data_IF_518911874519
#
_entry.id   IF_518911874519
#
_cell.length_a   1.000
_cell.length_b   1.000
_cell.length_c   1.000
_cell.angle_alpha   90.00
_cell.angle_beta   90.00
_cell.angle_gamma   90.00
#
_symmetry.space_group_name_H-M   'P 1'
#
loop_
_entity.id
_entity.type
_entity.pdbx_description
1 polymer ?
#
# COMPACT_ATOMS: atom_id res chain seq x y z
N UNK A 1 48.73 -34.08 -21.84
CA UNK A 1 47.83 -32.92 -22.34
C UNK A 1 46.68 -33.05 -20.89
N UNK A 2 47.28 -32.02 -20.14
CA UNK A 2 46.79 -31.52 -19.11
C UNK A 2 45.09 -30.81 -19.06
N UNK A 3 44.50 -31.45 -18.18
CA UNK A 3 43.10 -30.98 -18.54
C UNK A 3 43.12 -29.86 -17.45
N UNK A 4 43.00 -28.47 -17.92
CA UNK A 4 42.98 -27.62 -17.29
C UNK A 4 41.43 -27.51 -16.29
N UNK A 5 41.64 -27.73 -14.93
CA UNK A 5 40.36 -27.80 -14.07
C UNK A 5 39.61 -26.22 -14.54
N UNK A 6 38.76 -26.02 -14.71
CA UNK A 6 38.23 -24.60 -15.04
C UNK A 6 37.39 -24.55 -13.35
N UNK A 7 37.52 -23.22 -12.61
CA UNK A 7 37.29 -23.04 -11.25
C UNK A 7 35.63 -22.84 -11.87
N UNK A 8 34.61 -23.43 -11.41
CA UNK A 8 33.31 -23.20 -11.30
C UNK A 8 33.07 -22.10 -10.75
N UNK A 9 32.74 -20.35 -11.59
CA UNK A 9 32.24 -19.91 -10.85
C UNK A 9 31.45 -19.75 -9.32
N UNK A 10 31.82 -19.23 -8.36
CA UNK A 10 31.59 -18.98 -7.28
C UNK A 10 29.60 -18.65 -7.22
N UNK A 11 28.63 -19.43 -6.97
CA UNK A 11 27.41 -18.94 -7.06
C UNK A 11 27.34 -17.82 -5.80
N UNK A 12 26.58 -16.99 -6.91
CA UNK A 12 26.22 -15.81 -6.07
C UNK A 12 25.39 -15.37 -4.93
N UNK A 13 25.86 -15.17 -3.51
CA UNK A 13 25.43 -15.22 -2.72
C UNK A 13 23.83 -14.74 -2.73
N UNK A 14 22.72 -15.33 -1.69
CA UNK A 14 20.95 -14.92 -1.17
C UNK A 14 20.83 -13.52 -1.86
N UNK A 15 21.89 -12.86 -1.12
CA UNK A 15 21.76 -11.36 -0.83
C UNK A 15 21.92 -10.56 -2.45
N UNK A 16 23.04 -10.97 -2.69
CA UNK A 16 23.19 -10.40 -4.21
C UNK A 16 22.28 -10.58 -5.67
N UNK A 17 21.39 -11.86 -5.49
CA UNK A 17 20.41 -12.52 -6.12
C UNK A 17 19.45 -11.50 -5.86
N UNK A 18 18.90 -11.06 -4.13
CA UNK A 18 17.87 -10.12 -4.11
C UNK A 18 17.67 -8.77 -4.47
N UNK A 19 19.37 -7.88 -4.08
CA UNK A 19 20.10 -7.00 -5.33
C UNK A 19 19.48 -6.40 -6.67
N UNK A 20 19.73 -8.01 -7.26
CA UNK A 20 19.75 -7.51 -8.88
C UNK A 20 18.25 -7.95 -8.57
N UNK A 21 17.52 -8.70 -8.27
CA UNK A 21 16.10 -9.20 -8.70
C UNK A 21 15.29 -7.70 -8.32
N UNK A 22 15.84 -6.91 -6.96
CA UNK A 22 15.45 -5.77 -6.65
C UNK A 22 15.62 -4.73 -7.72
N UNK A 23 16.73 -4.20 -7.43
CA UNK A 23 17.17 -3.64 -8.94
C UNK A 23 16.37 -3.49 -10.81
N UNK A 24 16.37 -4.86 -10.53
CA UNK A 24 15.03 -5.18 -11.65
C UNK A 24 14.11 -4.75 -11.94
N UNK A 25 13.48 -5.19 -10.81
CA UNK A 25 11.72 -4.50 -10.38
C UNK A 25 11.92 -3.14 -10.51
N UNK A 26 12.53 -1.78 -9.64
CA UNK A 26 12.80 -0.48 -9.91
C UNK A 26 12.76 -0.14 -10.99
N UNK A 27 13.89 -0.70 -11.95
CA UNK A 27 13.85 -0.44 -13.25
C UNK A 27 12.88 -0.54 -14.08
N UNK A 28 12.06 -1.53 -14.06
CA UNK A 28 10.82 -1.68 -14.60
C UNK A 28 9.63 -0.65 -13.87
N UNK A 29 9.67 -0.80 -12.57
CA UNK A 29 8.42 0.10 -12.30
C UNK A 29 8.38 1.43 -13.04
N UNK A 30 9.87 2.30 -12.66
CA UNK A 30 10.40 3.62 -13.65
C UNK A 30 9.65 3.29 -14.74
N UNK A 31 9.93 2.65 -15.78
CA UNK A 31 10.48 2.78 -17.00
C UNK A 31 8.31 2.50 -17.60
N UNK A 32 8.10 1.99 -16.60
CA UNK A 32 5.96 1.81 -17.05
C UNK A 32 4.86 3.32 -16.68
N UNK A 33 4.79 3.51 -17.73
CA UNK A 33 3.99 4.87 -17.43
C UNK A 33 2.93 5.01 -16.80
N UNK A 34 1.95 3.73 -16.84
CA UNK A 34 0.97 3.52 -15.84
C UNK A 34 1.32 3.63 -13.92
N UNK A 35 3.04 3.75 -14.15
CA UNK A 35 3.27 4.24 -12.83
C UNK A 35 3.35 5.58 -12.50
N UNK A 36 3.11 6.52 -13.30
CA UNK A 36 3.57 7.53 -13.52
C UNK A 36 2.32 8.06 -13.28
N UNK A 37 1.12 7.49 -13.71
CA UNK A 37 -0.52 7.79 -13.96
C UNK A 37 -0.52 7.96 -11.78
N UNK A 38 -0.71 6.83 -12.00
CA UNK A 38 -0.80 6.11 -10.65
C UNK A 38 -0.57 7.41 -9.66
N UNK A 39 0.84 7.44 -9.71
CA UNK A 39 1.71 8.03 -8.67
C UNK A 39 0.95 9.95 -8.44
N UNK A 40 0.62 10.48 -9.82
CA UNK A 40 -0.26 11.73 -10.06
C UNK A 40 -1.69 11.92 -9.53
N UNK A 41 -2.09 10.47 -9.65
CA UNK A 41 -3.08 10.39 -9.42
C UNK A 41 -3.45 10.02 -7.73
N UNK A 42 -2.49 9.88 -7.08
CA UNK A 42 -1.84 9.66 -5.40
C UNK A 42 -1.75 10.66 -4.87
N UNK A 43 -0.60 11.95 -5.51
CA UNK A 43 -0.69 13.33 -5.44
C UNK A 43 -1.34 13.87 -5.50
N UNK A 44 -2.10 14.23 -6.61
CA UNK A 44 -3.62 15.18 -6.39
C UNK A 44 -4.75 14.80 -5.31
N UNK A 45 -4.62 13.26 -5.41
CA UNK A 45 -5.85 13.43 -4.16
C UNK A 45 -5.13 13.38 -2.50
N UNK A 46 -3.70 13.52 -2.33
CA UNK A 46 -3.32 13.40 -1.13
C UNK A 46 -3.24 14.46 -0.76
N UNK A 47 -2.02 15.49 -2.04
CA UNK A 47 -1.92 16.96 -1.53
C UNK A 47 -3.31 17.49 -1.50
N UNK A 48 -4.31 17.26 -2.94
CA UNK A 48 -5.46 18.11 -2.80
C UNK A 48 -6.60 18.18 -1.78
N UNK A 49 -6.84 17.26 -1.74
CA UNK A 49 -7.68 16.39 0.15
C UNK A 49 -7.23 17.37 1.28
N UNK A 50 -5.53 17.14 1.41
CA UNK A 50 -5.22 17.57 2.37
C UNK A 50 -5.02 19.21 2.49
N UNK A 51 -5.40 19.79 1.15
CA UNK A 51 -4.89 21.33 1.53
C UNK A 51 -6.62 21.69 0.87
N UNK A 52 -7.23 20.82 1.02
CA UNK A 52 -8.76 21.40 1.37
C UNK A 52 -9.22 21.33 2.61
N UNK A 53 -8.66 19.85 3.34
CA UNK A 53 -9.18 20.32 4.59
C UNK A 53 -8.37 21.28 5.13
N UNK A 54 -7.10 21.95 5.34
CA UNK A 54 -6.78 22.95 5.62
C UNK A 54 -7.50 24.47 5.67
N UNK A 55 -8.23 24.09 3.98
CA UNK A 55 -8.71 25.48 3.96
C UNK A 55 -10.07 25.55 4.97
N UNK A 56 -10.66 24.63 5.29
CA UNK A 56 -12.06 24.54 5.28
C UNK A 56 -11.98 24.67 6.51
N UNK A 57 -10.90 24.37 7.63
CA UNK A 57 -10.25 24.90 9.62
C UNK A 57 -9.91 26.63 8.97
N UNK A 58 -8.99 26.72 8.05
CA UNK A 58 -8.50 28.02 8.04
C UNK A 58 -9.91 28.98 7.98
N UNK A 59 -10.95 28.72 7.33
CA UNK A 59 -12.28 29.83 7.40
C UNK A 59 -13.34 29.40 8.60
N UNK A 60 -12.73 28.52 9.43
CA UNK A 60 -13.96 28.56 10.48
C UNK A 60 -15.22 28.16 10.24
N UNK A 61 -15.26 26.62 9.55
CA UNK A 61 -16.06 26.45 8.76
C UNK A 61 -16.35 24.88 9.25
N UNK A 62 -15.17 24.29 10.17
CA UNK A 62 -14.93 23.30 10.83
C UNK A 62 -16.25 23.13 11.89
N UNK A 63 -16.62 22.47 11.60
CA UNK A 63 -18.43 22.20 12.83
C UNK A 63 -17.67 21.22 13.94
N UNK A 64 -18.49 21.12 14.98
CA UNK A 64 -18.19 20.08 16.21
C UNK A 64 -18.72 18.52 15.65
N UNK A 65 -19.19 18.43 14.22
CA UNK A 65 -19.59 17.05 13.33
C UNK A 65 -18.52 16.50 12.75
N UNK A 66 -17.44 17.56 12.19
CA UNK A 66 -16.36 17.08 11.46
C UNK A 66 -15.03 17.85 12.15
N UNK A 67 -14.67 17.46 13.41
CA UNK A 67 -13.56 18.04 13.64
C UNK A 67 -12.25 17.60 12.51
N UNK A 68 -11.84 18.31 11.51
CA UNK A 68 -10.59 18.27 10.79
C UNK A 68 -9.66 18.93 11.48
N UNK A 69 -9.00 18.27 12.71
CA UNK A 69 -7.76 19.09 13.28
C UNK A 69 -7.00 19.11 12.24
N UNK A 70 -5.98 20.27 11.46
CA UNK A 70 -5.82 20.25 10.28
C UNK A 70 -4.38 19.78 10.66
N UNK A 71 -3.69 19.39 11.48
CA UNK A 71 -2.68 18.71 12.09
C UNK A 71 -2.85 17.51 11.50
N UNK A 72 -3.33 16.70 11.43
CA UNK A 72 -3.54 15.65 10.23
C UNK A 72 -4.05 15.79 8.51
N UNK A 73 -3.94 16.57 8.02
CA UNK A 73 -4.18 16.71 6.60
C UNK A 73 -3.33 15.52 5.83
N UNK A 74 -2.31 15.33 5.93
CA UNK A 74 -1.48 14.08 5.53
C UNK A 74 -2.32 12.63 5.75
N UNK A 75 -3.44 12.64 6.66
CA UNK A 75 -3.97 11.59 7.11
C UNK A 75 -4.94 11.42 6.52
N UNK A 76 -5.88 12.35 6.52
CA UNK A 76 -7.08 12.73 5.76
C UNK A 76 -6.45 12.66 4.10
N UNK A 77 -5.44 13.33 3.39
CA UNK A 77 -5.62 12.90 2.13
C UNK A 77 -4.99 11.49 1.95
N UNK A 78 -3.79 10.40 2.80
CA UNK A 78 -3.86 9.29 2.27
C UNK A 78 -4.73 8.66 2.50
N UNK A 79 -5.94 8.78 3.11
CA UNK A 79 -7.22 7.84 3.47
C UNK A 79 -7.84 7.28 2.14
N UNK A 80 -8.04 8.53 1.36
CA UNK A 80 -8.41 7.93 -0.05
C UNK A 80 -7.47 8.09 -1.48
N UNK A 81 -6.52 8.64 -0.94
CA UNK A 81 -5.49 8.96 -1.47
C UNK A 81 -4.20 7.77 -1.68
N UNK A 82 -4.46 6.89 -0.78
CA UNK A 82 -3.76 5.63 -1.23
C UNK A 82 -4.22 4.41 -2.05
N UNK A 83 -5.78 4.67 -2.58
CA UNK A 83 -5.69 3.59 -3.99
C UNK A 83 -4.76 3.88 -4.61
N UNK A 84 -4.49 5.06 -5.25
CA UNK A 84 -3.57 5.61 -6.33
C UNK A 84 -2.20 4.55 -6.46
N UNK A 85 -1.79 4.51 -5.49
CA UNK A 85 0.03 3.91 -4.74
C UNK A 85 -0.62 2.26 -4.65
N UNK A 86 -2.15 1.95 -3.86
CA UNK A 86 -2.28 0.21 -3.85
C UNK A 86 -2.96 -0.29 -5.24
N UNK A 87 -3.48 0.43 -6.14
CA UNK A 87 -3.28 0.10 -7.65
C UNK A 87 -2.03 0.30 -7.91
N UNK A 88 -0.94 1.21 -8.09
CA UNK A 88 0.88 0.70 -8.41
C UNK A 88 1.34 -0.56 -8.09
N UNK A 89 0.63 -0.99 -6.70
CA UNK A 89 1.53 -2.36 -6.39
C UNK A 89 0.64 -3.44 -6.43
N UNK A 90 -0.52 -3.48 -6.69
CA UNK A 90 -0.82 -4.38 -7.66
C UNK A 90 -0.58 -4.93 -8.65
N UNK A 91 -0.82 -3.92 -9.86
CA UNK A 91 -0.13 -3.71 -11.40
C UNK A 91 1.10 -4.07 -11.66
N UNK A 92 2.37 -3.89 -10.53
CA UNK A 92 3.48 -4.25 -10.12
C UNK A 92 3.22 -5.72 -10.30
N UNK A 93 2.49 -6.59 -9.94
CA UNK A 93 2.72 -7.83 -9.89
C UNK A 93 1.40 -8.80 -10.75
N UNK A 94 0.48 -7.80 -11.28
CA UNK A 94 -0.46 -8.55 -12.10
C UNK A 94 -0.26 -7.94 -13.76
N UNK A 95 0.35 -7.30 -14.19
CA UNK A 95 1.05 -7.03 -15.31
C UNK A 95 1.64 -8.02 -15.85
N UNK A 96 2.54 -8.79 -15.35
CA UNK A 96 2.95 -9.91 -16.15
C UNK A 96 2.16 -10.90 -16.71
N UNK A 97 1.03 -10.62 -15.87
CA UNK A 97 0.23 -12.31 -15.81
C UNK A 97 -0.81 -11.66 -17.26
N UNK A 98 -1.22 -10.13 -17.25
CA UNK A 98 -1.55 -9.74 -18.66
C UNK A 98 -0.72 -9.69 -19.93
N UNK A 99 0.49 -9.57 -19.55
CA UNK A 99 1.50 -9.39 -20.88
C UNK A 99 1.39 -11.02 -21.38
N UNK A 100 1.62 -12.31 -20.31
CA UNK A 100 1.82 -13.56 -20.31
C UNK A 100 3.38 -13.54 -20.04
N UNK A 101 3.84 -12.47 -19.66
CA UNK A 101 5.51 -12.72 -19.55
C UNK A 101 6.36 -13.63 -18.29
N UNK A 102 5.07 -13.96 -17.52
CA UNK A 102 5.57 -14.25 -16.29
C UNK A 102 5.99 -16.37 -16.53
N UNK A 103 6.16 -16.45 -17.32
CA UNK A 103 6.24 -18.30 -17.76
C UNK A 103 7.72 -17.69 -17.75
N UNK A 104 8.58 -17.07 -18.66
CA UNK A 104 9.94 -16.86 -19.16
C UNK A 104 11.14 -16.08 -17.95
N UNK A 105 10.33 -15.26 -16.97
CA UNK A 105 10.23 -15.04 -15.82
C UNK A 105 11.13 -16.07 -14.85
N UNK A 106 9.65 -17.08 -14.47
CA UNK A 106 10.30 -18.11 -13.67
C UNK A 106 10.86 -19.13 -14.13
N UNK A 107 11.11 -19.60 -15.62
CA UNK A 107 12.09 -20.50 -16.18
C UNK A 107 13.41 -19.82 -15.97
N UNK A 108 13.96 -18.63 -16.01
CA UNK A 108 15.44 -18.12 -15.78
C UNK A 108 16.10 -18.01 -14.30
N UNK A 109 14.79 -18.18 -13.14
CA UNK A 109 15.76 -17.55 -11.95
C UNK A 109 15.45 -19.38 -11.01
N UNK A 110 16.72 -19.93 -10.75
CA UNK A 110 16.34 -20.93 -9.77
C UNK A 110 16.26 -20.79 -8.47
N UNK A 111 16.25 -19.44 -8.27
CA UNK A 111 15.77 -19.34 -6.49
C UNK A 111 14.53 -17.95 -6.50
N UNK A 112 13.39 -18.80 -6.72
CA UNK A 112 12.07 -18.49 -6.86
C UNK A 112 11.42 -17.70 -5.87
N UNK A 113 12.21 -17.89 -4.91
CA UNK A 113 11.74 -18.01 -3.31
C UNK A 113 12.24 -16.06 -3.28
N UNK A 114 13.65 -15.69 -3.82
CA UNK A 114 14.21 -14.61 -3.46
C UNK A 114 13.82 -13.48 -4.15
N UNK A 115 13.27 -14.16 -5.49
CA UNK A 115 12.63 -13.30 -6.86
C UNK A 115 10.81 -12.68 -6.05
N UNK A 116 10.49 -13.86 -5.80
CA UNK A 116 9.03 -13.61 -4.72
C UNK A 116 9.08 -12.24 -4.16
N UNK A 117 10.18 -12.50 -3.36
CA UNK A 117 10.60 -11.41 -2.04
C UNK A 117 11.01 -9.92 -2.34
N UNK A 118 11.69 -9.97 -3.55
CA UNK A 118 11.92 -8.65 -3.97
C UNK A 118 10.98 -8.42 -4.87
N UNK A 119 9.40 -8.94 -5.42
CA UNK A 119 8.84 -8.52 -5.81
C UNK A 119 7.52 -8.14 -5.28
N UNK A 120 7.69 -8.67 -3.90
CA UNK A 120 6.57 -7.98 -3.19
C UNK A 120 7.27 -6.71 -2.61
N UNK A 121 8.51 -6.66 -2.06
CA UNK A 121 9.50 -5.46 -1.24
C UNK A 121 9.19 -4.77 -2.12
N UNK A 122 9.64 -4.29 -3.28
CA UNK A 122 10.01 -2.90 -4.07
C UNK A 122 8.64 -1.93 -4.55
N UNK A 123 7.39 -2.93 -4.84
CA UNK A 123 6.46 -1.99 -4.72
C UNK A 123 6.08 -1.17 -3.43
N UNK A 124 5.78 -2.37 -2.59
CA UNK A 124 5.61 -1.91 -1.33
C UNK A 124 6.04 -0.86 -0.53
N UNK A 125 7.41 -0.78 -0.94
CA UNK A 125 8.41 0.07 -0.36
C UNK A 125 8.32 1.52 -1.73
N UNK A 126 8.28 1.29 -2.27
CA UNK A 126 8.35 2.54 -3.41
C UNK A 126 6.43 2.99 -3.18
N UNK A 127 5.59 2.59 -2.46
CA UNK A 127 4.15 2.49 -2.62
C UNK A 127 4.28 3.60 -1.29
N UNK A 128 4.69 3.00 -0.01
CA UNK A 128 5.08 3.62 1.45
C UNK A 128 5.67 4.60 1.32
N UNK A 129 7.16 4.77 0.55
CA UNK A 129 7.91 5.91 0.59
C UNK A 129 7.32 6.83 0.36
N UNK A 130 6.68 6.91 -1.07
CA UNK A 130 6.05 7.81 -2.17
C UNK A 130 5.10 8.63 -1.23
N UNK A 131 3.70 7.32 -0.53
CA UNK A 131 2.59 8.05 0.13
C UNK A 131 3.00 9.00 1.65
N UNK A 132 4.03 8.31 1.92
CA UNK A 132 4.72 9.08 3.62
C UNK A 132 5.45 10.60 3.06
N UNK A 133 5.94 10.45 1.68
CA UNK A 133 6.50 11.78 1.13
C UNK A 133 5.19 12.93 0.87
N UNK A 134 4.24 12.10 -0.01
CA UNK A 134 3.12 12.64 -0.23
C UNK A 134 1.91 13.59 0.48
N UNK A 135 2.11 12.33 2.19
CA UNK A 135 1.58 12.79 3.27
C UNK A 135 2.33 14.25 3.84
N UNK A 136 3.53 14.28 4.29
CA UNK A 136 4.40 15.05 4.59
C UNK A 136 4.34 16.79 3.99
N UNK A 137 4.08 16.30 2.31
CA UNK A 137 3.81 17.36 1.42
C UNK A 137 2.64 18.07 2.00
N UNK A 138 1.12 17.21 1.64
CA UNK A 138 0.53 17.65 2.53
C UNK A 138 0.46 18.68 3.46
N UNK A 139 0.75 18.19 4.85
CA UNK A 139 0.74 18.62 5.73
C UNK A 139 2.06 20.09 5.72
N UNK A 140 2.86 19.93 5.24
CA UNK A 140 4.01 21.53 4.72
C UNK A 140 2.82 22.31 4.08
N UNK A 141 2.21 21.60 3.28
CA UNK A 141 0.91 22.74 2.12
C UNK A 141 0.12 22.89 3.56
N UNK A 142 -0.65 21.98 4.00
CA UNK A 142 -1.45 22.86 5.16
C UNK A 142 -1.00 24.12 5.90
N UNK A 143 0.24 24.16 6.51
CA UNK A 143 0.74 25.00 7.40
C UNK A 143 0.84 26.35 6.44
N UNK A 144 1.06 26.15 5.19
CA UNK A 144 1.13 27.36 4.03
C UNK A 144 -0.25 28.09 4.07
N UNK A 145 -1.63 27.42 4.13
CA UNK A 145 -2.73 27.69 3.91
C UNK A 145 -3.31 28.44 5.28
N UNK A 146 -2.82 27.92 6.44
CA UNK A 146 -3.40 28.37 7.88
C UNK A 146 -2.13 28.22 8.88
N UNK A 147 -1.34 29.53 8.58
CA UNK A 147 -0.11 29.84 9.45
C UNK A 147 -0.64 29.46 11.24
N UNK A 148 -2.10 29.63 11.57
CA UNK A 148 -1.81 29.37 13.09
C UNK A 148 -1.83 27.85 13.58
N UNK A 149 -2.13 26.86 12.40
CA UNK A 149 -1.84 25.59 12.57
C UNK A 149 -0.11 25.19 13.20
N UNK A 150 -0.41 24.15 14.45
CA UNK A 150 0.51 23.90 14.83
C UNK A 150 0.87 22.20 14.79
N UNK A 151 2.06 22.05 14.12
CA UNK A 151 2.52 20.52 13.74
C UNK A 151 3.44 20.28 14.50
N UNK A 152 3.47 19.73 16.03
CA UNK A 152 4.01 19.47 16.58
C UNK A 152 5.03 17.95 16.12
N UNK A 153 6.79 18.35 16.25
CA UNK A 153 7.62 17.35 15.39
C UNK A 153 7.13 15.86 16.32
N UNK A 154 6.88 15.62 17.03
CA UNK A 154 6.58 14.30 17.57
C UNK A 154 4.71 13.98 17.69
N UNK A 155 4.16 14.37 17.15
CA UNK A 155 2.67 14.04 16.37
C UNK A 155 2.84 13.93 14.78
N UNK A 156 3.69 14.62 14.42
CA UNK A 156 4.01 14.51 13.05
C UNK A 156 4.51 13.34 12.91
N UNK A 157 5.56 12.52 13.62
CA UNK A 157 6.47 12.02 13.47
C UNK A 157 5.19 10.75 13.90
N UNK A 158 4.78 10.73 14.76
CA UNK A 158 3.89 9.55 15.32
C UNK A 158 2.46 9.41 13.85
N UNK A 159 1.98 10.82 13.62
CA UNK A 159 1.55 10.22 12.38
C UNK A 159 1.63 9.68 11.19
N UNK A 160 3.16 10.19 10.48
CA UNK A 160 3.58 9.49 9.47
C UNK A 160 4.02 7.65 9.85
N UNK A 161 4.57 7.59 10.81
CA UNK A 161 4.39 6.24 11.19
C UNK A 161 3.07 5.44 11.31
N UNK A 162 2.02 5.97 11.10
CA UNK A 162 0.61 5.58 11.07
C UNK A 162 0.36 5.15 9.61
N UNK A 163 0.77 6.32 8.87
CA UNK A 163 0.22 6.36 7.63
C UNK A 163 1.28 5.17 6.80
N UNK A 164 2.52 5.28 7.44
CA UNK A 164 3.32 4.25 6.48
C UNK A 164 2.69 2.77 7.32
N UNK A 165 2.64 3.03 8.23
CA UNK A 165 1.59 1.29 8.84
C UNK A 165 0.73 0.72 7.75
N UNK A 166 -0.57 1.79 7.43
CA UNK A 166 -1.03 1.84 6.51
C UNK A 166 -1.17 1.49 4.91
N UNK A 167 0.18 2.18 4.46
CA UNK A 167 0.58 1.99 3.73
C UNK A 167 1.43 0.52 3.17
N UNK A 168 1.68 0.39 4.11
CA UNK A 168 2.83 -1.09 3.94
C UNK A 168 1.79 -2.00 3.99
N UNK A 169 0.67 -2.50 5.18
CA UNK A 169 -0.59 -3.12 4.91
C UNK A 169 -1.42 -3.41 3.99
N UNK A 170 -1.58 -2.05 3.56
CA UNK A 170 -2.47 -1.95 2.01
C UNK A 170 -1.57 -2.44 1.48
N UNK A 171 -0.80 -2.19 0.74
CA UNK A 171 0.22 -2.19 -0.41
C UNK A 171 0.70 -3.90 -0.11
N UNK A 172 0.58 -4.68 0.71
CA UNK A 172 1.04 -5.73 1.01
C UNK A 172 0.01 -6.43 0.58
N UNK A 173 -1.26 -6.38 0.85
CA UNK A 173 -2.87 -6.91 0.52
C UNK A 173 -2.80 -6.70 -0.48
N UNK A 174 -2.83 -5.82 -1.40
CA UNK A 174 -2.98 -5.40 -2.93
C UNK A 174 -2.03 -6.54 -3.58
N UNK A 175 -0.92 -6.52 -3.34
CA UNK A 175 0.35 -7.56 -3.77
C UNK A 175 -0.45 -8.64 -3.54
N UNK A 176 -0.64 -9.21 -2.47
CA UNK A 176 -1.24 -10.79 -1.62
C UNK A 176 -2.29 -10.86 -3.01
N UNK A 177 -3.59 -9.90 -2.95
CA UNK A 177 -4.27 -10.30 -3.70
C UNK A 177 -4.47 -9.94 -5.26
N UNK A 178 -3.37 -9.53 -6.06
CA UNK A 178 -2.51 -9.54 -7.14
C UNK A 178 -2.16 -10.86 -7.79
N UNK A 179 -1.37 -11.02 -6.51
CA UNK A 179 -0.58 -12.75 -7.10
C UNK A 179 -1.44 -13.81 -7.01
N UNK A 180 -2.58 -14.02 -5.86
CA UNK A 180 -4.02 -14.52 -5.77
C UNK A 180 -4.90 -14.83 -6.98
N UNK A 181 -5.43 -13.42 -7.49
CA UNK A 181 -6.06 -13.50 -8.16
C UNK A 181 -5.81 -13.16 -9.87
N UNK A 182 -4.51 -13.06 -10.21
CA UNK A 182 -4.03 -13.43 -11.11
C UNK A 182 -4.70 -11.98 -12.79
N UNK A 183 -5.84 -11.34 -11.94
CA UNK A 183 -6.09 -10.23 -12.94
C UNK A 183 -6.32 -8.95 -12.44
N UNK A 184 -5.83 -8.19 -13.02
CA UNK A 184 -5.84 -6.88 -12.56
C UNK A 184 -7.72 -6.31 -12.27
N UNK A 185 -8.48 -6.60 -12.97
CA UNK A 185 -9.83 -6.39 -12.85
C UNK A 185 -10.30 -6.55 -11.56
N UNK A 186 -9.99 -8.25 -11.36
CA UNK A 186 -10.68 -8.89 -10.02
C UNK A 186 -9.75 -8.10 -8.83
N UNK A 187 -8.55 -8.09 -8.90
CA UNK A 187 -7.88 -7.62 -7.95
C UNK A 187 -8.17 -5.88 -7.55
N UNK A 188 -8.08 -4.95 -8.31
CA UNK A 188 -8.94 -3.89 -8.02
C UNK A 188 -10.13 -3.94 -7.43
N UNK A 189 -11.32 -4.43 -7.93
CA UNK A 189 -12.29 -4.88 -7.21
C UNK A 189 -12.35 -5.70 -5.87
N UNK A 190 -11.54 -6.36 -5.53
CA UNK A 190 -11.77 -7.01 -3.79
C UNK A 190 -10.81 -5.98 -3.27
N UNK A 191 -9.49 -5.38 -3.71
CA UNK A 191 -9.02 -4.14 -2.97
C UNK A 191 -10.47 -2.87 -2.54
N UNK A 192 -10.57 -2.63 -3.40
CA UNK A 192 -11.70 -1.49 -3.30
C UNK A 192 -12.54 -2.14 -2.43
N UNK A 193 -12.98 -3.31 -2.35
CA UNK A 193 -14.38 -3.79 -1.77
C UNK A 193 -13.88 -3.75 -0.31
N UNK A 194 -12.51 -4.62 0.00
CA UNK A 194 -12.63 -4.52 1.14
C UNK A 194 -12.04 -3.76 2.53
N UNK A 195 -11.57 -2.56 1.42
CA UNK A 195 -11.04 -1.38 1.67
C UNK A 195 -12.00 -0.16 2.12
N UNK A 196 -12.58 0.04 1.11
CA UNK A 196 -13.35 1.45 0.84
C UNK A 196 -14.90 0.61 1.10
N UNK A 197 -15.21 0.36 -0.03
CA UNK A 197 -16.71 -0.36 -0.35
C UNK A 197 -17.59 -1.00 0.93
N UNK A 198 -17.13 -2.06 1.64
CA UNK A 198 -17.70 -3.09 1.81
C UNK A 198 -17.99 -2.19 3.18
N UNK A 199 -16.61 -1.63 3.90
CA UNK A 199 -16.84 -0.92 5.60
C UNK A 199 -17.92 -0.06 5.59
N UNK A 200 -18.02 0.96 4.53
CA UNK A 200 -18.78 1.65 4.41
C UNK A 200 -20.02 1.49 3.99
N UNK A 201 -20.65 0.48 3.27
CA UNK A 201 -21.65 0.29 3.04
C UNK A 201 -22.51 -0.68 3.94
N UNK A 202 -22.01 -1.59 4.64
CA UNK A 202 -22.34 -1.94 5.61
C UNK A 202 -22.37 -1.24 7.00
N UNK A 203 -21.43 -0.25 7.21
CA UNK A 203 -22.48 0.82 8.34
C UNK A 203 -23.34 1.83 8.01
N UNK A 204 -23.48 2.08 6.68
CA UNK A 204 -24.81 2.69 6.51
C UNK A 204 -25.77 2.11 6.00
N UNK A 205 -26.28 0.90 6.39
CA UNK A 205 -27.28 0.27 6.63
C UNK A 205 -27.52 0.02 8.11
N UNK A 206 -27.11 0.69 9.10
CA UNK A 206 -27.75 0.72 10.35
C UNK A 206 -27.55 -0.46 11.32
N UNK A 207 -27.61 -1.84 10.92
CA UNK A 207 -27.77 -2.62 11.47
C UNK A 207 -26.84 -3.51 11.84
N UNK A 208 -26.95 -3.91 13.54
CA UNK A 208 -25.78 -4.16 14.41
C UNK A 208 -24.89 -5.34 14.30
N UNK A 209 -25.31 -5.84 13.07
CA UNK A 209 -24.31 -7.45 13.00
C UNK A 209 -23.65 -7.43 11.36
N UNK A 210 -24.02 -6.34 10.91
CA UNK A 210 -23.31 -5.69 9.83
C UNK A 210 -22.05 -4.56 10.38
N UNK A 211 -22.45 -3.74 11.14
CA UNK A 211 -21.89 -3.38 11.96
C UNK A 211 -20.72 -4.00 12.54
N UNK A 212 -20.83 -5.09 13.30
CA UNK A 212 -20.11 -5.95 13.60
C UNK A 212 -19.19 -6.62 12.49
N UNK A 213 -19.73 -6.81 11.64
CA UNK A 213 -18.57 -7.61 10.64
C UNK A 213 -17.47 -6.25 9.99
N UNK A 214 -18.57 -5.25 9.61
CA UNK A 214 -17.67 -3.99 9.28
C UNK A 214 -16.13 -3.88 10.00
N UNK A 215 -16.39 -3.71 11.33
CA UNK A 215 -14.93 -3.75 12.40
C UNK A 215 -13.83 -4.87 12.14
N UNK A 216 -14.56 -5.72 11.36
CA UNK A 216 -13.34 -7.29 11.12
C UNK A 216 -12.74 -6.84 9.54
N UNK A 217 -13.31 -5.61 8.80
CA UNK A 217 -12.72 -5.46 7.53
C UNK A 217 -11.32 -4.02 7.65
N UNK A 218 -10.08 -4.58 6.67
CA UNK A 218 -9.03 -3.93 6.91
C UNK A 218 -9.39 -2.50 6.25
N UNK A 219 -10.08 -1.94 5.68
CA UNK A 219 -10.51 -0.62 5.47
C UNK A 219 -10.87 0.00 7.11
N UNK A 220 -11.47 -0.64 7.67
CA UNK A 220 -11.83 -0.11 9.20
C UNK A 220 -10.85 0.01 9.95
N UNK A 221 -9.91 -0.88 9.48
CA UNK A 221 -8.07 -0.86 10.76
C UNK A 221 -7.94 0.44 10.09
N UNK A 222 -7.87 0.19 8.72
CA UNK A 222 -7.00 1.68 8.09
C UNK A 222 -7.56 3.06 8.69
N UNK A 223 -8.87 3.23 8.80
CA UNK A 223 -9.17 4.76 9.22
C UNK A 223 -9.50 4.76 10.57
N UNK A 224 -9.24 3.79 11.66
CA UNK A 224 -9.01 3.81 12.74
C UNK A 224 -7.32 4.19 12.82
N UNK A 225 -6.22 3.89 12.44
CA UNK A 225 -4.97 3.89 12.39
C UNK A 225 -4.82 5.48 11.46
N UNK A 226 -5.60 6.21 10.55
CA UNK A 226 -5.30 6.80 10.35
C UNK A 226 -6.15 8.25 11.23
N UNK A 227 -7.23 8.03 11.12
CA UNK A 227 -8.28 8.84 11.65
C UNK A 227 -8.78 8.83 13.61
N UNK A 228 -8.18 7.72 14.08
CA UNK A 228 -8.79 7.70 15.33
C UNK A 228 -10.18 6.76 15.62
N UNK A 229 -11.10 6.42 14.39
CA UNK A 229 -12.44 5.87 14.38
C UNK A 229 -12.86 4.66 13.52
N UNK A 230 -13.16 3.89 14.38
CA UNK A 230 -14.02 4.01 15.51
C UNK A 230 -13.17 3.61 17.00
N UNK A 231 -14.02 4.55 17.59
CA UNK A 231 -13.37 4.20 19.31
C UNK A 231 -13.51 2.78 20.34
N UNK A 232 -14.37 1.70 19.20
CA UNK A 232 -14.58 0.87 19.65
C UNK A 232 -13.80 -0.34 19.28
N UNK A 233 -12.74 0.27 18.80
CA UNK A 233 -11.28 -0.93 18.19
C UNK A 233 -9.89 0.01 18.70
N UNK A 234 -9.14 -0.33 19.55
CA UNK A 234 -7.99 -0.49 19.94
C UNK A 234 -6.42 -0.30 18.35
N UNK A 235 -5.60 0.99 18.46
CA UNK A 235 -4.68 0.88 17.69
C UNK A 235 -4.17 -0.10 17.38
N UNK A 236 -3.78 -1.14 18.39
CA UNK A 236 -3.27 -2.23 18.34
C UNK A 236 -3.88 -3.13 17.52
N UNK A 237 -5.00 -3.72 17.91
CA UNK A 237 -6.16 -3.75 16.89
C UNK A 237 -6.58 -3.94 15.69
N UNK A 238 -6.43 -2.52 15.43
CA UNK A 238 -6.51 -2.41 14.03
C UNK A 238 -5.03 -2.57 13.32
N UNK A 239 -3.82 -1.81 13.69
CA UNK A 239 -3.12 -2.84 13.23
C UNK A 239 -2.50 -4.21 12.70
N UNK A 240 -3.09 -4.78 14.12
CA UNK A 240 -3.15 -6.55 13.64
C UNK A 240 -3.85 -6.97 12.50
N UNK A 241 -5.08 -6.24 12.91
CA UNK A 241 -6.12 -6.73 11.72
C UNK A 241 -5.73 -6.48 10.18
N UNK A 242 -4.95 -5.24 10.03
CA UNK A 242 -4.89 -5.34 8.43
C UNK A 242 -3.18 -5.55 8.87
N UNK A 243 -2.69 -5.80 9.27
CA UNK A 243 -1.10 -7.13 9.03
C UNK A 243 -2.23 -8.65 8.81
N UNK A 244 -2.59 -8.77 9.73
CA UNK A 244 -3.47 -9.96 9.68
C UNK A 244 -3.99 -10.49 7.92
N UNK A 245 -5.21 -9.70 7.91
CA UNK A 245 -5.32 -9.60 6.54
C UNK A 245 -4.21 -9.59 5.46
N UNK A 246 -3.07 -8.65 5.36
CA UNK A 246 -2.01 -8.26 4.33
C UNK A 246 -1.18 -10.14 4.62
N UNK A 247 -1.11 -10.23 5.69
CA UNK A 247 -0.51 -11.62 5.62
C UNK A 247 -1.22 -12.76 4.66
N UNK A 248 -2.60 -12.91 5.35
CA UNK A 248 -3.09 -14.15 4.61
C UNK A 248 -3.19 -13.92 3.09
N UNK A 249 -3.81 -12.63 2.78
CA UNK A 249 -3.24 -12.75 1.22
C UNK A 249 -2.44 -12.67 0.44
N UNK A 250 -0.71 -12.64 1.09
CA UNK A 250 0.75 -12.70 0.52
C UNK A 250 0.57 -14.22 0.75
N UNK A 251 0.37 -14.79 1.99
CA UNK A 251 0.20 -16.06 2.14
C UNK A 251 -0.06 -16.74 0.87
N UNK A 252 -1.50 -16.56 0.43
CA UNK A 252 -2.31 -17.61 -0.72
C UNK A 252 -1.93 -16.92 -1.63
N UNK A 253 -1.65 -16.00 -2.03
CA UNK A 253 -1.07 -15.33 -3.28
C UNK A 253 0.76 -16.33 -3.42
N UNK A 254 1.47 -15.89 -2.82
CA UNK A 254 2.86 -17.06 -2.49
C UNK A 254 2.49 -18.04 -2.71
N UNK A 255 1.73 -18.51 -2.18
CA UNK A 255 1.23 -20.59 -1.97
C UNK A 255 0.79 -20.74 -3.81
N UNK A 256 0.06 -20.12 -4.06
CA UNK A 256 -0.42 -20.30 -5.70
C UNK A 256 0.65 -20.04 -6.68
N UNK A 257 1.58 -18.74 -6.45
CA UNK A 257 3.24 -18.72 -7.26
C UNK A 257 3.25 -20.20 -7.41
N UNK A 258 4.23 -20.48 -6.01
CA UNK A 258 5.30 -21.89 -6.07
C UNK A 258 4.59 -22.65 -6.22
N UNK A 259 3.46 -23.01 -5.85
CA UNK A 259 3.03 -24.84 -5.98
C UNK A 259 2.36 -24.77 -8.17
N UNK A 260 1.69 -23.65 -8.61
CA UNK A 260 0.90 -23.84 -9.77
C UNK A 260 1.70 -23.49 -10.62
N UNK A 261 2.54 -22.72 -10.13
CA UNK A 261 4.03 -22.28 -11.99
C UNK A 261 4.93 -23.20 -12.33
N UNK A 262 4.52 -23.97 -11.57
CA UNK A 262 5.66 -25.35 -11.46
C UNK A 262 5.53 -26.82 -11.83
N UNK A 263 4.33 -26.86 -12.75
CA UNK A 263 3.75 -28.15 -13.07
C UNK A 263 4.17 -27.78 -14.79
#
# INVERSE_FOLDING_TARGET
>A
MSAAVLARPAEPGTGTVFLRAAGAEWVRLRTVRTTWACLLAATVVIVGLGAIAAADEAEGTATAANPIVSTFAGEYGVLLGQFGLLVLALLAVTQEYASGSIGPTLQWTPRRGVLLAARVAVPTVVATVTGVLLALTADVVALLIDPELTLPLEDAVAGLARIAAVLVAGSLLAVGVGLLLRSTAAGLATVFLLQLVLPFLMQSFGVGWLNDVALWLPGTGAVRTLLGEPDSMSLGGALALQAGWSAAALAAGGWRLLRRDAG
#
